data_IF_218085347086
#
_entry.id   IF_218085347086
#
_cell.length_a   1.000
_cell.length_b   1.000
_cell.length_c   1.000
_cell.angle_alpha   90.00
_cell.angle_beta   90.00
_cell.angle_gamma   90.00
#
_symmetry.space_group_name_H-M   'P 1'
#
loop_
_entity.id
_entity.type
_entity.pdbx_description
1 polymer ?
#
# COMPACT_ATOMS: atom_id res chain seq x y z
N UNK A 1 -12.70 12.04 5.11
CA UNK A 1 -13.88 12.35 4.31
C UNK A 1 -14.59 13.34 4.72
N UNK A 2 -14.66 15.27 4.59
CA UNK A 2 -15.55 16.02 4.95
C UNK A 2 -17.12 14.88 4.34
N UNK A 3 -17.84 15.01 5.36
CA UNK A 3 -19.28 14.13 4.64
C UNK A 3 -19.18 14.34 3.06
N UNK A 4 -19.13 12.84 2.46
CA UNK A 4 -19.09 13.31 1.14
C UNK A 4 -20.55 13.67 0.10
N UNK A 5 -21.28 14.54 1.18
CA UNK A 5 -22.29 15.41 0.95
C UNK A 5 -22.15 16.82 1.02
N UNK A 6 -21.31 17.04 1.42
CA UNK A 6 -20.44 18.73 1.57
C UNK A 6 -20.14 19.06 0.05
N UNK A 7 -19.43 18.24 -0.64
CA UNK A 7 -18.44 18.70 -1.84
C UNK A 7 -18.47 17.60 -2.99
N UNK A 8 -19.46 17.48 -4.00
CA UNK A 8 -19.67 16.95 -4.70
C UNK A 8 -18.60 15.97 -5.64
N UNK A 9 -18.09 17.23 -5.72
CA UNK A 9 -16.38 17.17 -7.21
C UNK A 9 -15.26 16.09 -6.23
N UNK A 10 -15.72 16.57 -5.07
CA UNK A 10 -14.28 16.06 -3.81
C UNK A 10 -14.88 14.63 -3.78
N UNK A 11 -15.74 14.35 -3.58
CA UNK A 11 -16.55 13.03 -3.51
C UNK A 11 -16.13 12.46 -4.49
N UNK A 12 -16.37 12.89 -5.87
CA UNK A 12 -15.80 11.94 -6.64
C UNK A 12 -14.61 11.26 -7.31
N UNK A 13 -13.65 12.89 -6.88
CA UNK A 13 -12.46 12.61 -6.76
C UNK A 13 -11.90 12.20 -6.16
N UNK A 14 -12.51 11.41 -4.99
CA UNK A 14 -12.26 10.14 -3.51
C UNK A 14 -13.19 8.80 -4.36
N UNK A 15 -14.02 8.79 -4.94
CA UNK A 15 -14.55 7.48 -5.51
C UNK A 15 -13.69 7.08 -6.29
N UNK A 16 -12.91 7.77 -7.42
CA UNK A 16 -11.87 7.95 -8.41
C UNK A 16 -10.74 7.32 -6.97
N UNK A 17 -9.91 7.91 -6.76
CA UNK A 17 -8.79 7.69 -5.54
C UNK A 17 -8.95 6.15 -5.47
N UNK A 18 -10.25 5.87 -4.58
CA UNK A 18 -9.84 4.26 -3.68
C UNK A 18 -10.09 3.30 -4.72
N UNK A 19 -11.03 3.65 -6.58
CA UNK A 19 -10.91 2.88 -7.14
C UNK A 19 -9.86 2.62 -8.00
N UNK A 20 -8.44 2.99 -7.86
CA UNK A 20 -6.83 3.02 -8.35
C UNK A 20 -6.61 3.77 -9.64
N UNK A 21 -8.13 4.88 -9.77
CA UNK A 21 -8.03 5.50 -11.00
C UNK A 21 -7.75 6.65 -10.78
N UNK A 22 -6.56 6.72 -10.78
CA UNK A 22 -5.57 7.87 -10.44
C UNK A 22 -5.14 9.02 -11.05
N UNK A 23 -5.52 8.82 -12.21
CA UNK A 23 -5.35 9.86 -13.10
C UNK A 23 -6.60 10.89 -13.28
N UNK A 24 -8.04 10.30 -13.52
CA UNK A 24 -8.93 10.53 -13.08
C UNK A 24 -8.66 11.43 -11.90
N UNK A 25 -8.64 10.62 -10.68
CA UNK A 25 -8.66 11.53 -9.63
C UNK A 25 -7.63 12.84 -9.01
N UNK A 26 -6.56 12.92 -9.94
CA UNK A 26 -5.70 13.70 -9.95
C UNK A 26 -6.16 15.14 -11.17
N UNK A 27 -6.85 14.30 -11.42
CA UNK A 27 -7.73 15.22 -12.09
C UNK A 27 -8.29 16.58 -11.86
N UNK A 28 -9.59 15.87 -10.81
CA UNK A 28 -10.54 16.50 -9.83
C UNK A 28 -9.62 17.37 -8.86
N UNK A 29 -8.84 16.44 -7.83
CA UNK A 29 -8.07 17.05 -6.95
C UNK A 29 -7.18 18.41 -7.77
N UNK A 30 -6.62 18.02 -9.34
CA UNK A 30 -6.24 19.57 -9.66
C UNK A 30 -7.19 20.94 -9.90
N UNK A 31 -8.14 20.67 -10.30
CA UNK A 31 -9.37 21.41 -10.34
C UNK A 31 -9.56 22.21 -9.25
N UNK A 32 -9.71 21.16 -8.48
CA UNK A 32 -10.17 20.97 -6.52
C UNK A 32 -8.35 22.22 -6.27
N UNK A 33 -7.54 22.48 -6.24
CA UNK A 33 -6.36 23.49 -6.05
C UNK A 33 -6.72 24.71 -6.86
N UNK A 34 -7.11 24.50 -8.01
CA UNK A 34 -7.50 26.08 -8.54
C UNK A 34 -8.48 26.52 -8.70
N UNK A 35 -9.89 25.63 -8.09
CA UNK A 35 -11.00 27.09 -7.31
C UNK A 35 -10.82 27.31 -5.82
N UNK A 36 -10.29 26.82 -5.04
CA UNK A 36 -9.94 26.94 -3.85
C UNK A 36 -8.22 26.64 -3.27
N UNK A 37 -7.91 27.70 -4.18
CA UNK A 37 -6.53 27.77 -3.76
C UNK A 37 -5.78 27.87 -2.52
N UNK A 38 -6.56 28.88 -1.26
CA UNK A 38 -6.40 29.04 0.18
C UNK A 38 -6.55 27.86 0.90
N UNK A 39 -6.93 27.03 0.62
CA UNK A 39 -7.70 25.77 1.25
C UNK A 39 -6.45 24.83 1.41
N UNK A 40 -5.70 24.25 2.61
CA UNK A 40 -4.39 23.68 2.63
C UNK A 40 -5.04 22.05 2.39
N UNK A 41 -6.43 21.74 2.78
CA UNK A 41 -6.89 20.43 2.42
C UNK A 41 -6.67 20.01 0.57
N UNK A 42 -6.78 21.03 -0.28
CA UNK A 42 -7.31 20.53 -1.78
C UNK A 42 -6.03 20.49 -2.03
N UNK A 43 -4.63 21.09 -1.75
CA UNK A 43 -3.07 20.66 -1.99
C UNK A 43 -3.05 19.11 -1.14
N UNK A 44 -3.51 18.83 -0.51
CA UNK A 44 -2.96 17.65 0.39
C UNK A 44 -3.62 16.33 -0.63
N UNK A 45 -5.14 16.61 -1.13
CA UNK A 45 -5.34 15.77 -1.90
C UNK A 45 -4.71 15.50 -3.14
N UNK A 46 -4.38 16.70 -3.58
CA UNK A 46 -3.25 16.15 -4.86
C UNK A 46 -2.12 15.55 -4.51
N UNK A 47 -1.39 16.03 -3.76
CA UNK A 47 -0.31 15.19 -3.04
C UNK A 47 -0.47 13.77 -2.49
N UNK A 48 -1.93 13.41 -2.16
CA UNK A 48 -1.89 12.18 -2.09
C UNK A 48 -2.11 11.56 -3.07
N UNK A 49 -2.92 11.56 -3.87
CA UNK A 49 -3.31 11.55 -5.33
C UNK A 49 -1.98 11.18 -6.20
N UNK A 50 -0.87 12.11 -6.13
CA UNK A 50 0.35 11.65 -7.08
C UNK A 50 0.68 11.07 -6.35
N UNK A 51 1.56 10.70 -4.78
CA UNK A 51 2.11 9.80 -4.56
C UNK A 51 1.08 8.41 -4.53
N UNK A 52 0.35 8.33 -4.42
CA UNK A 52 -0.36 6.99 -4.52
C UNK A 52 -0.37 6.69 -5.97
N UNK A 53 -0.86 7.39 -6.55
CA UNK A 53 -0.64 6.97 -8.38
C UNK A 53 1.20 6.00 -8.52
N UNK A 54 2.34 6.67 -7.98
CA UNK A 54 3.14 6.01 -8.13
C UNK A 54 3.80 5.03 -7.08
N UNK A 55 2.51 4.63 -5.90
CA UNK A 55 2.95 4.18 -5.06
C UNK A 55 2.02 2.59 -5.77
N UNK A 56 1.60 2.52 -6.33
CA UNK A 56 0.45 1.69 -7.56
C UNK A 56 1.21 0.97 -8.89
N UNK A 57 1.73 2.41 -9.35
CA UNK A 57 2.89 1.84 -10.54
C UNK A 57 4.00 1.30 -10.20
N UNK A 58 4.20 1.25 -9.00
CA UNK A 58 5.33 0.25 -8.39
C UNK A 58 5.27 -0.60 -7.77
N UNK A 59 3.57 -0.79 -7.57
CA UNK A 59 3.32 -2.24 -6.93
C UNK A 59 3.01 -1.94 -5.55
N UNK A 60 3.68 -1.29 -4.74
CA UNK A 60 4.25 -1.27 -3.76
C UNK A 60 2.54 -1.10 -2.81
N UNK A 61 1.27 -1.08 -3.16
CA UNK A 61 -0.05 -0.61 -2.34
C UNK A 61 -0.54 -2.18 -1.97
N UNK A 62 0.31 -3.89 -2.74
CA UNK A 62 0.24 -4.43 -2.30
C UNK A 62 0.87 -4.81 -0.77
N UNK A 63 0.27 -5.84 0.09
CA UNK A 63 0.88 -6.13 1.34
C UNK A 63 2.09 -7.43 1.21
N UNK A 64 1.99 -7.80 0.25
CA UNK A 64 3.07 -8.59 0.55
C UNK A 64 4.73 -7.73 -0.33
N UNK A 65 4.29 -6.62 -0.45
CA UNK A 65 5.56 -5.89 -0.64
C UNK A 65 6.01 -5.60 1.06
N UNK A 66 5.14 -5.49 1.85
CA UNK A 66 5.02 -5.02 3.42
C UNK A 66 5.17 -6.12 4.69
N UNK A 67 4.89 -7.52 4.05
CA UNK A 67 5.25 -8.78 4.97
C UNK A 67 6.47 -9.41 4.78
N UNK A 68 7.69 -8.79 4.34
CA UNK A 68 8.70 -9.33 4.77
C UNK A 68 9.37 -9.33 5.97
N UNK A 69 9.92 -10.45 6.54
CA UNK A 69 10.57 -9.93 7.40
C UNK A 69 11.73 -9.14 7.76
N UNK A 70 12.09 -7.85 7.42
CA UNK A 70 12.53 -6.64 7.35
C UNK A 70 11.99 -5.98 6.91
N UNK A 71 10.70 -4.46 7.14
CA UNK A 71 10.27 -3.70 6.38
C UNK A 71 11.33 -3.03 6.35
N UNK A 72 12.31 -2.67 7.14
CA UNK A 72 13.13 -1.12 7.12
C UNK A 72 14.65 -1.46 5.94
N UNK A 73 14.82 -2.52 5.70
CA UNK A 73 16.10 -3.05 4.60
C UNK A 73 16.43 -3.15 3.33
N UNK A 74 15.02 -3.03 2.49
CA UNK A 74 14.85 -4.20 1.32
C UNK A 74 13.31 -3.44 0.70
N UNK A 75 13.41 -2.38 0.20
CA UNK A 75 12.36 -1.77 -0.66
C UNK A 75 13.19 -1.27 -1.95
N UNK A 76 12.60 -1.89 -3.26
CA UNK A 76 12.94 -0.78 -4.49
C UNK A 76 13.27 0.61 -4.23
N UNK A 77 13.60 1.54 -5.13
CA UNK A 77 13.24 2.85 -4.88
C UNK A 77 11.92 3.00 -5.58
N UNK A 78 11.22 3.59 -5.16
CA UNK A 78 10.18 3.78 -6.37
C UNK A 78 10.97 5.66 -6.68
N UNK A 79 11.02 5.91 -8.20
CA UNK A 79 11.53 6.76 -9.21
C UNK A 79 10.12 7.66 -9.53
N UNK A 80 9.91 8.53 -9.53
CA UNK A 80 8.78 9.30 -9.81
C UNK A 80 9.31 9.81 -10.85
N UNK A 81 8.59 10.64 -11.73
CA UNK A 81 9.34 11.45 -12.41
C UNK A 81 9.42 12.58 -12.23
N UNK A 82 10.26 13.27 -12.97
CA UNK A 82 11.12 14.72 -12.53
C UNK A 82 9.97 15.54 -11.98
N UNK A 83 9.01 15.40 -12.84
CA UNK A 83 7.62 16.30 -12.79
C UNK A 83 6.50 15.86 -11.66
N UNK A 84 6.51 14.88 -11.44
CA UNK A 84 5.48 14.47 -10.46
C UNK A 84 6.17 14.15 -9.04
N UNK A 85 7.46 14.50 -8.74
CA UNK A 85 8.31 14.55 -7.72
C UNK A 85 8.03 16.33 -7.17
N UNK A 86 8.24 17.27 -7.81
CA UNK A 86 8.10 18.87 -8.50
C UNK A 86 6.82 19.21 -8.12
N UNK A 87 5.49 18.23 -8.73
CA UNK A 87 4.26 18.82 -8.46
C UNK A 87 4.41 18.09 -7.07
N UNK A 88 4.25 17.32 -6.33
CA UNK A 88 3.95 16.69 -4.89
C UNK A 88 4.56 17.99 -4.02
N UNK A 89 6.37 17.68 -4.09
CA UNK A 89 6.93 19.31 -3.59
C UNK A 89 6.35 20.46 -3.08
N UNK A 90 5.28 20.38 -4.29
CA UNK A 90 4.82 22.03 -4.52
C UNK A 90 3.53 22.05 -3.58
N UNK A 91 2.50 20.84 -3.73
CA UNK A 91 1.40 20.80 -3.35
C UNK A 91 1.76 20.54 -1.52
N UNK A 92 2.80 19.98 -1.37
CA UNK A 92 2.74 20.06 0.24
C UNK A 92 3.65 21.10 1.08
N UNK A 93 4.40 21.91 0.05
CA UNK A 93 4.84 22.98 0.50
C UNK A 93 3.26 23.83 0.59
N UNK A 94 2.36 24.11 -0.47
CA UNK A 94 1.65 24.71 -0.22
C UNK A 94 0.43 24.48 0.82
N UNK A 95 0.25 23.42 1.08
CA UNK A 95 -0.25 22.57 2.37
C UNK A 95 0.11 23.13 3.56
N UNK A 96 1.64 22.85 3.91
CA UNK A 96 1.99 23.60 4.78
C UNK A 96 2.05 24.46 5.19
N UNK A 97 2.33 25.49 4.00
CA UNK A 97 1.91 27.55 4.46
C UNK A 97 0.54 27.77 4.69
N UNK A 98 -0.22 27.36 3.83
CA UNK A 98 -1.31 27.37 4.20
C UNK A 98 -2.33 26.96 5.55
N UNK A 99 -1.55 26.02 6.17
CA UNK A 99 -1.76 25.42 7.25
C UNK A 99 -1.40 26.22 8.97
N UNK A 100 -0.63 26.50 8.06
CA UNK A 100 0.82 27.30 9.26
C UNK A 100 -0.34 29.07 9.55
N UNK A 101 -0.42 29.47 8.21
CA UNK A 101 -0.94 30.64 8.60
C UNK A 101 -2.01 30.76 8.94
N UNK A 102 -3.09 29.74 8.93
CA UNK A 102 -4.03 29.65 9.68
C UNK A 102 -3.89 29.12 11.51
N UNK A 103 -3.20 28.62 11.45
CA UNK A 103 -2.73 28.31 12.91
C UNK A 103 -1.97 29.05 13.92
N UNK A 104 -1.16 30.32 12.87
CA UNK A 104 -0.82 31.27 13.53
C UNK A 104 -1.99 32.31 13.65
N UNK A 105 -3.01 32.66 13.02
CA UNK A 105 -4.18 33.21 12.86
C UNK A 105 -5.29 32.91 14.34
N UNK A 106 -5.32 31.66 14.51
CA UNK A 106 -6.36 30.36 15.65
C UNK A 106 -5.74 29.16 15.54
N UNK A 107 -4.63 29.47 16.69
CA UNK A 107 -4.49 28.02 17.46
C UNK A 107 -4.75 26.69 17.52
N UNK A 108 -6.12 26.57 17.31
CA UNK A 108 -7.16 25.72 17.55
C UNK A 108 -8.31 25.30 16.17
N UNK A 109 -7.61 25.88 15.44
CA UNK A 109 -8.32 25.72 14.11
C UNK A 109 -7.93 24.32 13.67
N UNK A 110 -8.97 23.59 13.55
CA UNK A 110 -9.21 22.13 13.78
C UNK A 110 -8.83 21.77 12.29
N UNK A 111 -9.46 22.14 11.18
CA UNK A 111 -8.89 21.45 9.54
C UNK A 111 -7.58 22.15 9.21
N UNK A 112 -6.92 23.21 9.58
CA UNK A 112 -5.32 24.12 9.71
C UNK A 112 -4.92 23.22 10.53
N UNK A 113 -5.09 22.30 11.38
CA UNK A 113 -4.32 20.84 12.41
C UNK A 113 -4.20 20.11 11.56
N UNK A 114 -5.70 19.52 11.31
CA UNK A 114 -5.77 18.35 9.83
C UNK A 114 -4.77 18.30 8.93
N UNK A 115 -4.77 19.88 8.31
CA UNK A 115 -4.30 19.28 7.04
C UNK A 115 -2.85 19.35 7.25
N UNK A 116 -2.57 20.14 8.28
CA UNK A 116 -0.79 20.47 8.28
C UNK A 116 -0.63 18.75 9.30
N UNK A 117 -1.53 18.07 9.58
CA UNK A 117 -1.40 16.37 10.56
C UNK A 117 -0.66 15.48 8.85
N UNK A 118 -1.70 15.84 8.00
CA UNK A 118 -1.98 15.07 6.67
C UNK A 118 -0.54 15.31 5.82
N UNK A 119 -0.63 17.15 5.59
CA UNK A 119 1.04 17.52 4.61
C UNK A 119 1.89 16.76 5.49
N UNK A 120 2.62 16.78 6.68
CA UNK A 120 3.21 16.28 7.49
C UNK A 120 3.28 14.64 6.77
N UNK A 121 1.91 13.84 7.36
CA UNK A 121 2.33 12.36 7.34
C UNK A 121 2.86 12.25 5.73
N UNK A 122 2.15 12.69 4.42
CA UNK A 122 2.39 12.31 2.92
C UNK A 122 4.00 12.69 2.70
N UNK A 123 4.40 14.07 3.16
CA UNK A 123 5.68 14.13 3.17
C UNK A 123 6.74 13.12 3.71
N UNK A 124 6.54 12.68 5.21
CA UNK A 124 6.98 11.31 5.97
C UNK A 124 7.08 9.99 4.84
N UNK A 125 5.93 9.59 4.43
CA UNK A 125 6.05 8.89 3.39
C UNK A 125 6.81 9.05 2.34
N UNK A 126 6.50 9.98 1.76
CA UNK A 126 7.74 10.46 0.20
C UNK A 126 9.29 10.16 1.16
N UNK A 127 9.00 10.78 1.79
CA UNK A 127 10.93 10.94 2.39
C UNK A 127 11.58 9.18 2.76
N UNK A 128 9.92 8.50 2.89
CA UNK A 128 10.68 7.10 2.95
C UNK A 128 11.09 6.13 2.19
N UNK A 129 9.72 6.44 1.12
CA UNK A 129 9.28 5.46 0.07
C UNK A 129 10.45 5.96 -0.70
N UNK A 130 10.57 6.98 -1.82
CA UNK A 130 11.17 7.88 -2.61
C UNK A 130 12.64 8.03 -2.21
N UNK A 131 12.87 8.88 -1.09
CA UNK A 131 13.88 9.84 -0.99
C UNK A 131 14.46 8.73 -0.21
N UNK A 132 14.51 7.49 0.41
CA UNK A 132 15.25 7.04 1.47
C UNK A 132 15.60 8.06 2.54
N UNK A 133 15.40 8.79 3.11
CA UNK A 133 15.20 10.13 4.30
C UNK A 133 14.77 9.44 5.52
N UNK A 134 15.15 8.72 6.14
CA UNK A 134 14.35 7.89 6.96
C UNK A 134 14.28 8.86 8.81
N UNK A 135 15.65 9.53 8.97
CA UNK A 135 15.20 10.83 9.87
C UNK A 135 14.00 12.01 9.93
N UNK A 136 14.14 12.22 8.49
CA UNK A 136 13.35 13.23 7.95
C UNK A 136 11.92 12.54 8.10
N UNK A 137 11.64 11.26 7.75
CA UNK A 137 10.36 10.66 7.74
C UNK A 137 9.89 10.37 9.06
N UNK A 138 10.82 10.17 9.78
CA UNK A 138 10.17 10.23 11.47
C UNK A 138 10.36 11.39 12.24
N UNK A 139 10.80 12.40 11.82
CA UNK A 139 10.53 13.72 12.29
C UNK A 139 9.09 14.29 11.95
N UNK A 140 8.86 14.07 10.15
CA UNK A 140 7.45 14.39 9.93
C UNK A 140 6.34 13.46 10.11
N UNK A 141 6.65 12.47 10.21
CA UNK A 141 5.48 11.82 11.23
C UNK A 141 5.25 12.13 12.96
N UNK A 142 6.56 12.38 13.46
CA UNK A 142 6.15 13.11 14.26
C UNK A 142 5.49 14.29 14.62
N UNK A 143 5.63 15.34 13.62
CA UNK A 143 4.93 16.48 13.18
C UNK A 143 3.29 16.10 13.14
N UNK A 144 2.95 15.35 12.23
CA UNK A 144 1.89 14.80 11.81
C UNK A 144 1.24 14.57 13.31
N UNK A 145 1.43 13.64 13.71
CA UNK A 145 1.14 13.27 15.15
C UNK A 145 1.05 14.48 16.23
N UNK A 146 1.85 15.69 16.26
CA UNK A 146 1.62 16.27 17.58
C UNK A 146 0.44 16.96 16.71
N UNK A 147 0.35 17.61 15.16
CA UNK A 147 -1.04 18.04 14.89
C UNK A 147 -2.43 17.67 15.47
N UNK A 148 -2.12 16.01 14.97
CA UNK A 148 -3.41 15.24 15.36
C UNK A 148 -3.77 15.32 16.91
N UNK A 149 -2.59 15.19 17.79
CA UNK A 149 -2.97 15.52 19.59
C UNK A 149 -3.52 16.74 19.27
N UNK A 150 -2.88 17.60 19.09
CA UNK A 150 -4.10 18.97 19.38
C UNK A 150 -5.32 18.61 19.26
N UNK A 151 -5.43 18.35 17.71
CA UNK A 151 -7.24 18.12 17.65
C UNK A 151 -8.00 17.40 18.60
N UNK A 152 -7.21 16.07 19.06
CA UNK A 152 -7.62 15.27 20.21
C UNK A 152 -7.94 16.27 21.19
N UNK A 153 -6.47 16.93 21.91
CA UNK A 153 -7.05 17.77 23.26
C UNK A 153 -8.22 18.78 22.69
N UNK A 154 -8.53 19.70 21.68
CA UNK A 154 -9.26 20.38 21.49
C UNK A 154 -10.92 20.18 21.23
N UNK A 155 -10.89 18.69 20.67
CA UNK A 155 -12.09 18.23 20.15
C UNK A 155 -11.90 16.26 20.17
N UNK A 156 -11.88 16.43 21.84
CA UNK A 156 -11.98 14.77 22.18
C UNK A 156 -13.13 13.70 21.32
N UNK A 157 -13.99 14.56 21.19
CA UNK A 157 -15.06 13.41 20.29
C UNK A 157 -14.57 13.18 18.72
N UNK A 158 -13.75 13.58 18.25
CA UNK A 158 -12.75 13.70 16.71
C UNK A 158 -12.30 12.28 16.54
N UNK A 159 -13.01 11.32 16.60
CA UNK A 159 -11.86 9.91 16.43
C UNK A 159 -11.60 9.87 15.31
N UNK A 160 -11.93 11.00 14.05
CA UNK A 160 -11.09 10.50 12.81
C UNK A 160 -9.47 11.04 12.59
N UNK A 161 -8.84 11.98 13.60
CA UNK A 161 -8.39 13.06 14.22
C UNK A 161 -6.99 11.72 14.51
N UNK A 162 -7.71 10.59 15.07
CA UNK A 162 -6.45 9.46 15.91
C UNK A 162 -6.08 8.51 15.03
N UNK A 163 -6.13 8.72 13.67
CA UNK A 163 -5.66 7.88 12.40
C UNK A 163 -4.51 7.70 13.05
N UNK A 164 -3.74 9.06 12.51
CA UNK A 164 -2.25 9.60 12.41
C UNK A 164 -1.52 8.89 13.95
N UNK A 165 -2.47 9.08 15.00
CA UNK A 165 -1.79 8.35 15.75
C UNK A 165 -1.36 6.94 16.15
N UNK A 166 -2.90 6.46 15.67
CA UNK A 166 -2.92 4.91 15.71
C UNK A 166 -1.59 4.99 15.09
N UNK A 167 -1.51 4.77 13.45
CA UNK A 167 -0.52 4.42 13.04
C UNK A 167 0.87 4.79 13.36
N UNK A 168 1.15 6.04 14.32
CA UNK A 168 2.53 6.34 14.72
C UNK A 168 3.16 5.71 15.96
N UNK A 169 1.82 5.34 16.50
CA UNK A 169 1.88 4.64 17.84
C UNK A 169 2.73 3.15 17.63
N UNK A 170 2.04 2.19 16.76
CA UNK A 170 2.17 1.42 16.25
C UNK A 170 3.17 1.38 15.54
N UNK A 171 4.06 1.94 14.76
CA UNK A 171 5.45 2.20 13.54
C UNK A 171 6.70 2.36 15.05
N UNK A 172 6.46 2.95 15.73
CA UNK A 172 7.01 3.22 17.06
C UNK A 172 7.42 2.15 18.21
N UNK A 173 6.09 1.58 18.04
CA UNK A 173 6.24 0.49 19.05
C UNK A 173 6.67 -0.45 18.64
N UNK A 174 6.96 -1.11 17.39
CA UNK A 174 7.22 -1.57 16.68
C UNK A 174 8.70 -1.99 15.73
N UNK A 175 9.26 -0.73 16.84
CA UNK A 175 10.80 -0.35 16.15
C UNK A 175 11.46 -2.10 17.07
N UNK A 176 13.04 -2.32 16.39
CA UNK A 176 13.59 -3.08 17.36
C UNK A 176 14.37 -2.32 18.91
N UNK A 177 14.04 -3.46 19.72
CA UNK A 177 14.24 -2.53 21.06
C UNK A 177 15.66 -1.92 21.08
N UNK A 178 16.30 -1.83 20.34
CA UNK A 178 18.05 -0.92 20.10
C UNK A 178 17.55 0.31 20.31
N UNK A 179 16.60 0.32 18.77
CA UNK A 179 16.28 1.66 18.21
C UNK A 179 15.21 2.31 18.96
N UNK A 180 14.27 1.42 19.57
CA UNK A 180 13.19 1.90 20.88
C UNK A 180 13.76 2.67 21.88
N UNK A 181 14.60 2.11 22.46
CA UNK A 181 15.97 3.08 23.43
C UNK A 181 16.46 4.30 23.13
N UNK A 182 16.95 4.16 21.96
CA UNK A 182 17.50 5.27 21.46
C UNK A 182 16.32 6.38 20.92
N UNK A 183 15.27 6.04 20.40
CA UNK A 183 14.59 6.86 20.23
C UNK A 183 13.36 7.62 21.32
N UNK A 184 13.25 6.54 22.33
CA UNK A 184 12.81 7.35 23.89
C UNK A 184 13.52 8.46 24.09
N UNK A 185 15.09 8.31 24.41
CA UNK A 185 15.55 9.86 24.37
C UNK A 185 15.76 10.59 23.79
N UNK A 186 15.35 10.60 22.33
CA UNK A 186 15.13 11.80 21.35
C UNK A 186 12.92 12.02 21.76
N UNK A 187 12.66 11.54 22.42
CA UNK A 187 11.22 12.01 22.98
C UNK A 187 9.96 10.96 22.00
N UNK A 188 9.95 9.45 21.63
CA UNK A 188 9.29 9.56 20.24
C UNK A 188 8.89 7.74 21.39
N UNK A 189 7.58 7.84 21.53
CA UNK A 189 6.95 6.95 22.43
C UNK A 189 6.06 6.34 21.36
N UNK A 190 5.79 5.31 21.30
CA UNK A 190 4.66 4.18 20.69
C UNK A 190 4.82 3.05 21.09
N UNK A 191 3.33 2.70 21.51
CA UNK A 191 2.55 0.91 21.79
C UNK A 191 1.99 0.90 20.77
N UNK A 192 2.74 -0.86 20.63
CA UNK A 192 2.27 -1.36 19.30
C UNK A 192 0.56 -2.01 19.09
N UNK A 193 0.20 -2.17 20.52
CA UNK A 193 -1.23 -2.59 21.02
C UNK A 193 -1.88 -1.59 21.00
N UNK A 194 -1.30 -0.55 21.60
CA UNK A 194 -2.54 0.76 21.74
C UNK A 194 -2.41 1.38 20.24
N UNK A 195 -1.87 1.03 19.55
CA UNK A 195 -2.36 1.83 18.02
C UNK A 195 -2.77 0.55 17.38
N UNK A 196 -3.01 -0.43 17.46
CA UNK A 196 -3.83 -1.39 16.93
C UNK A 196 -5.48 -0.80 17.61
N UNK A 197 -5.21 -1.10 18.71
CA UNK A 197 -6.67 -0.04 19.31
C UNK A 197 -7.51 1.08 18.77
N UNK A 198 -6.26 1.94 18.80
CA UNK A 198 -6.71 3.31 18.21
C UNK A 198 -7.35 3.32 17.15
N UNK A 199 -6.35 2.15 16.27
CA UNK A 199 -7.05 2.39 14.34
C UNK A 199 -8.09 1.63 14.32
N UNK A 200 -8.32 0.48 15.31
CA UNK A 200 -9.78 -0.22 15.24
C UNK A 200 -10.58 0.73 15.70
N UNK A 201 -10.65 1.66 16.67
CA UNK A 201 -11.57 2.47 16.96
C UNK A 201 -11.93 3.59 16.29
N UNK A 202 -10.98 3.73 15.24
CA UNK A 202 -11.37 4.39 13.90
C UNK A 202 -12.26 3.59 12.68
N UNK A 203 -11.58 2.82 12.19
CA UNK A 203 -12.28 1.57 11.40
C UNK A 203 -13.93 1.49 11.68
N UNK A 204 -13.82 1.80 13.31
CA UNK A 204 -15.23 0.93 13.57
C UNK A 204 -16.81 2.47 13.96
N UNK A 205 -15.59 3.49 14.07
CA UNK A 205 -16.44 4.66 14.79
C UNK A 205 -16.57 6.03 13.95
N UNK A 206 -14.75 6.22 13.19
CA UNK A 206 -14.45 6.85 12.42
C UNK A 206 -15.69 7.52 11.01
N UNK A 207 -15.83 8.58 10.93
CA UNK A 207 -16.39 9.15 9.52
C UNK A 207 -16.21 9.28 8.66
N UNK A 208 -15.01 10.06 8.94
CA UNK A 208 -13.58 10.30 7.45
C UNK A 208 -12.76 9.27 7.15
N UNK A 209 -11.99 8.56 8.29
CA UNK A 209 -10.85 8.04 7.83
C UNK A 209 -11.21 6.11 8.04
N UNK A 210 -12.51 5.90 8.61
CA UNK A 210 -13.04 5.05 8.64
C UNK A 210 -12.48 3.67 7.50
N UNK A 211 -12.76 3.97 6.24
CA UNK A 211 -12.19 3.30 5.06
C UNK A 211 -10.58 3.15 5.17
N UNK A 212 -9.70 3.96 5.60
CA UNK A 212 -8.36 4.39 5.03
C UNK A 212 -7.68 3.51 6.77
N UNK A 213 -8.98 3.32 7.97
CA UNK A 213 -8.40 3.03 9.14
C UNK A 213 -8.36 0.87 8.71
N UNK A 214 -9.82 0.58 7.86
CA UNK A 214 -9.95 -0.36 7.93
C UNK A 214 -8.59 -1.00 7.25
N UNK A 215 -8.23 -0.22 5.52
CA UNK A 215 -7.29 -0.42 4.91
C UNK A 215 -5.65 -0.96 5.33
N UNK A 216 -5.60 0.15 6.38
CA UNK A 216 -4.10 -0.04 7.23
C UNK A 216 -4.23 -1.45 8.33
N UNK A 217 -5.37 -1.01 9.11
CA UNK A 217 -5.31 -2.42 9.69
C UNK A 217 -5.71 -3.76 9.10
N UNK A 218 -5.90 -3.96 7.97
CA UNK A 218 -5.66 -5.09 7.35
C UNK A 218 -4.14 -5.35 6.76
N UNK A 219 -3.31 -4.35 6.85
CA UNK A 219 -2.07 -4.64 6.72
C UNK A 219 -1.06 -5.18 7.32
N UNK A 220 -1.91 -4.09 8.34
CA UNK A 220 -1.04 -4.46 9.90
C UNK A 220 -1.50 -5.86 10.70
N UNK A 221 -2.73 -6.58 10.43
CA UNK A 221 -2.79 -7.99 10.93
C UNK A 221 -2.69 -8.61 10.14
N UNK A 222 -2.26 -8.29 9.05
CA UNK A 222 -1.60 -9.66 8.01
C UNK A 222 0.00 -9.68 8.53
N UNK A 223 0.82 -8.57 8.67
CA UNK A 223 1.80 -8.16 9.92
C UNK A 223 2.12 -8.93 10.95
N UNK A 224 1.00 -9.03 11.43
CA UNK A 224 1.07 -9.32 13.44
C UNK A 224 0.38 -10.75 13.05
N UNK A 225 0.51 -11.27 11.77
CA UNK A 225 0.41 -13.04 11.61
C UNK A 225 -1.29 -13.26 11.95
N UNK A 226 -2.36 -12.18 11.78
CA UNK A 226 -4.08 -12.22 12.51
C UNK A 226 -4.55 -12.02 10.70
N UNK A 227 -4.42 -12.83 10.07
CA UNK A 227 -4.65 -12.60 8.73
C UNK A 227 -6.47 -12.68 8.69
N UNK A 228 -6.80 -13.45 9.21
CA UNK A 228 -8.36 -13.86 9.59
C UNK A 228 -9.10 -12.47 10.03
N UNK A 229 -8.49 -11.67 10.86
CA UNK A 229 -8.95 -10.25 11.65
C UNK A 229 -8.96 -9.64 10.26
N UNK A 230 -8.15 -9.39 9.39
CA UNK A 230 -8.28 -8.95 7.98
C UNK A 230 -9.29 -8.66 7.43
N UNK A 231 -9.64 -10.30 6.97
CA UNK A 231 -10.91 -10.49 6.02
C UNK A 231 -12.26 -9.65 6.12
N UNK A 232 -12.82 -9.48 7.25
CA UNK A 232 -13.93 -8.66 7.64
C UNK A 232 -13.76 -7.27 7.04
N UNK A 233 -12.44 -6.58 6.78
CA UNK A 233 -12.51 -5.51 7.03
C UNK A 233 -11.82 -5.12 5.31
N UNK A 234 -11.53 -5.70 4.78
CA UNK A 234 -11.15 -6.36 3.19
C UNK A 234 -12.74 -6.45 2.44
N UNK A 235 -13.06 -7.33 3.44
CA UNK A 235 -14.42 -7.13 2.29
C UNK A 235 -15.13 -6.42 2.14
N UNK A 236 -15.36 -5.17 3.52
CA UNK A 236 -16.25 -4.26 3.68
C UNK A 236 -15.62 -3.08 2.68
N UNK A 237 -14.12 -2.88 2.73
CA UNK A 237 -13.99 -2.32 1.58
C UNK A 237 -13.65 -2.57 0.11
N UNK A 238 -13.72 -3.88 -0.02
CA UNK A 238 -14.28 -4.43 -1.41
C UNK A 238 -15.54 -4.20 -1.93
N UNK A 239 -16.28 -4.23 -1.05
CA UNK A 239 -18.18 -3.45 -1.13
C UNK A 239 -18.35 -2.24 -1.22
N UNK A 240 -17.77 -1.44 -1.10
CA UNK A 240 -17.74 0.40 -1.20
C UNK A 240 -17.12 0.83 -2.24
N UNK A 241 -15.78 -0.30 -2.70
CA UNK A 241 -14.75 0.19 -3.63
C UNK A 241 -14.81 -1.19 -4.70
N UNK A 242 -15.73 -1.87 -5.24
CA UNK A 242 -15.78 -2.63 -6.09
C UNK A 242 -15.05 -2.75 -7.13
N UNK A 243 -14.56 -1.67 -7.63
CA UNK A 243 -13.62 -1.38 -9.17
C UNK A 243 -11.78 -1.83 -8.61
N UNK A 244 -11.44 -1.49 -7.44
CA UNK A 244 -10.79 -1.62 -6.49
C UNK A 244 -10.47 -3.25 -6.22
N UNK A 245 -9.78 -3.70 -7.19
CA UNK A 245 -9.44 -5.67 -7.69
C UNK A 245 -8.21 -5.03 -6.25
N UNK A 246 -7.56 -4.82 -6.12
CA UNK A 246 -6.39 -5.31 -4.94
C UNK A 246 -7.01 -5.54 -3.73
N UNK A 247 -8.30 -5.14 -3.19
CA UNK A 247 -8.91 -5.42 -1.62
C UNK A 247 -8.96 -7.02 -2.08
N UNK A 248 -9.50 -7.43 -3.33
CA UNK A 248 -9.76 -9.17 -3.18
C UNK A 248 -8.66 -9.42 -3.03
N UNK A 249 -7.82 -9.29 -3.76
CA UNK A 249 -6.16 -10.24 -4.27
C UNK A 249 -5.76 -10.15 -2.59
N UNK A 250 -5.47 -8.84 -1.80
CA UNK A 250 -5.21 -9.12 -0.05
C UNK A 250 -6.06 -10.13 0.38
N UNK A 251 -7.40 -10.23 0.19
CA UNK A 251 -8.33 -11.55 0.58
C UNK A 251 -7.81 -12.84 -0.03
N UNK A 252 -6.86 -13.05 -1.07
CA UNK A 252 -6.51 -14.06 -1.08
C UNK A 252 -5.22 -14.41 -0.53
N UNK A 253 -4.47 -13.46 -0.31
CA UNK A 253 -2.95 -13.53 0.35
C UNK A 253 -3.58 -13.87 2.22
N UNK A 254 -4.55 -13.06 2.64
CA UNK A 254 -5.22 -13.46 4.16
C UNK A 254 -5.75 -14.99 4.03
N UNK A 255 -6.33 -15.71 3.04
CA UNK A 255 -7.00 -16.61 3.16
C UNK A 255 -5.80 -17.44 2.52
N UNK A 256 -4.27 -17.66 2.09
CA UNK A 256 -3.36 -18.35 1.82
C UNK A 256 -2.64 -18.24 3.12
N UNK A 257 -2.53 -16.94 4.08
CA UNK A 257 -1.55 -17.00 5.41
C UNK A 257 -2.85 -17.96 6.20
N UNK A 258 -3.86 -17.60 6.42
CA UNK A 258 -4.56 -18.49 6.84
C UNK A 258 -4.87 -20.02 6.58
N UNK A 259 -4.26 -20.36 5.61
CA UNK A 259 -4.08 -22.03 4.97
C UNK A 259 -5.22 -22.23 4.61
N UNK A 260 -6.32 -21.46 4.12
CA UNK A 260 -7.33 -21.56 3.44
C UNK A 260 -7.06 -21.62 2.22
N UNK A 261 -6.64 -22.67 1.02
CA UNK A 261 -6.24 -22.77 0.06
C UNK A 261 -7.72 -22.50 -0.92
N UNK A 262 -9.42 -23.19 -0.52
CA UNK A 262 -10.14 -23.20 -1.40
C UNK A 262 -10.81 -21.69 -1.16
N UNK A 263 -10.84 -21.32 -0.36
CA UNK A 263 -11.69 -19.66 -0.15
C UNK A 263 -10.42 -18.93 -1.23
N UNK A 264 -8.86 -18.82 -1.01
CA UNK A 264 -8.06 -18.13 -1.62
C UNK A 264 -8.29 -18.09 -3.55
N UNK A 265 -8.51 -19.66 -3.86
CA UNK A 265 -8.76 -19.91 -5.47
C UNK A 265 -10.47 -19.74 -5.42
N UNK A 266 -11.52 -19.31 -4.21
CA UNK A 266 -12.70 -19.32 -5.40
C UNK A 266 -12.26 -17.74 -5.50
N UNK A 267 -12.12 -16.95 -4.77
CA UNK A 267 -11.41 -15.14 -5.00
C UNK A 267 -11.14 -15.39 -6.52
N UNK A 268 -9.93 -16.08 -6.79
CA UNK A 268 -9.57 -15.74 -8.08
C UNK A 268 -9.86 -16.03 -9.20
N UNK A 269 -10.79 -17.26 -9.43
CA UNK A 269 -11.68 -17.75 -10.06
C UNK A 269 -12.97 -16.82 -10.42
N UNK A 270 -13.19 -16.45 -9.23
CA UNK A 270 -14.44 -15.22 -9.40
C UNK A 270 -13.66 -14.19 -10.23
N UNK A 271 -12.44 -13.25 -10.07
CA UNK A 271 -12.01 -11.95 -10.25
C UNK A 271 -11.59 -12.73 -11.74
N UNK A 272 -11.46 -13.70 -12.20
CA UNK A 272 -11.29 -14.64 -13.91
C UNK A 272 -12.64 -14.78 -14.96
N UNK A 273 -13.28 -14.68 -13.79
CA UNK A 273 -14.69 -14.35 -14.62
C UNK A 273 -15.31 -13.33 -15.33
N UNK A 274 -15.15 -12.34 -14.06
CA UNK A 274 -15.61 -11.05 -14.16
C UNK A 274 -14.94 -10.41 -15.51
N UNK A 275 -13.51 -10.87 -15.76
CA UNK A 275 -12.37 -10.25 -16.36
C UNK A 275 -12.77 -10.60 -17.85
N UNK A 276 -13.31 -12.46 -18.15
CA UNK A 276 -14.00 -13.04 -18.91
C UNK A 276 -14.82 -12.22 -19.53
N UNK A 277 -16.37 -11.67 -18.53
CA UNK A 277 -17.20 -10.82 -18.72
C UNK A 277 -16.99 -9.66 -18.79
N UNK A 278 -15.42 -9.33 -19.06
CA UNK A 278 -15.45 -7.76 -19.49
C UNK A 278 -16.30 -6.49 -18.89
N UNK A 279 -16.36 -7.05 -17.60
CA UNK A 279 -16.68 -6.25 -16.16
C UNK A 279 -16.22 -5.02 -15.98
N UNK A 280 -17.12 -3.56 -15.85
CA UNK A 280 -16.45 -2.54 -15.25
C UNK A 280 -15.27 -2.47 -14.27
N UNK A 281 -15.96 -3.46 -13.48
CA UNK A 281 -14.71 -3.55 -12.59
C UNK A 281 -13.38 -3.79 -12.59
N UNK A 282 -13.10 -4.55 -13.68
CA UNK A 282 -11.88 -5.39 -14.16
C UNK A 282 -11.60 -4.95 -15.25
N UNK A 283 -12.12 -3.92 -16.28
CA UNK A 283 -11.68 -3.59 -17.84
C UNK A 283 -10.46 -3.32 -17.32
N UNK A 284 -9.82 -2.58 -16.34
CA UNK A 284 -8.86 -2.05 -17.17
C UNK A 284 -7.33 -3.11 -16.30
N UNK A 285 -7.83 -4.15 -15.60
CA UNK A 285 -6.83 -5.07 -14.96
C UNK A 285 -6.78 -6.38 -15.80
N UNK A 286 -5.35 -6.35 -15.86
CA UNK A 286 -4.77 -7.41 -16.55
C UNK A 286 -5.03 -8.72 -16.57
N UNK A 287 -5.46 -9.79 -17.20
CA UNK A 287 -5.88 -10.72 -16.65
C UNK A 287 -4.36 -11.86 -16.15
N UNK A 288 -3.36 -11.24 -17.07
CA UNK A 288 -1.71 -11.76 -16.45
C UNK A 288 -1.69 -11.63 -15.03
N UNK A 289 -2.32 -10.51 -14.35
CA UNK A 289 -2.17 -10.55 -13.09
C UNK A 289 -2.97 -11.38 -11.81
N UNK A 290 -4.14 -11.80 -12.32
CA UNK A 290 -5.14 -12.98 -12.03
C UNK A 290 -4.24 -13.89 -12.04
N UNK A 291 -3.21 -14.35 -12.82
CA UNK A 291 -2.95 -15.73 -13.13
C UNK A 291 -1.53 -15.95 -12.56
N UNK A 292 -0.54 -14.76 -12.08
CA UNK A 292 0.37 -15.02 -11.66
C UNK A 292 -0.30 -15.08 -10.11
N UNK A 293 -1.25 -14.73 -9.61
CA UNK A 293 -1.92 -14.59 -8.09
C UNK A 293 -1.93 -15.72 -8.15
N UNK A 294 -2.74 -16.76 -8.93
CA UNK A 294 -3.03 -18.01 -9.03
C UNK A 294 -1.98 -18.96 -8.68
N UNK A 295 -0.94 -18.76 -9.92
CA UNK A 295 0.35 -19.31 -9.64
C UNK A 295 0.98 -19.68 -8.65
N UNK A 296 1.61 -18.36 -8.12
CA UNK A 296 2.24 -17.97 -6.89
C UNK A 296 1.45 -18.51 -5.17
N UNK A 297 -0.02 -18.82 -5.66
CA UNK A 297 -0.81 -19.71 -4.61
C UNK A 297 -0.57 -20.85 -4.87
N UNK A 298 -1.08 -21.06 -5.75
CA UNK A 298 -0.41 -23.11 -6.13
C UNK A 298 0.62 -23.25 -5.76
N UNK A 299 2.58 -22.23 -6.28
CA UNK A 299 3.44 -22.68 -5.50
C UNK A 299 3.32 -23.00 -4.41
N UNK A 300 2.90 -21.94 -3.35
CA UNK A 300 3.31 -22.30 -1.78
C UNK A 300 2.08 -23.41 -1.50
N UNK A 301 1.11 -23.97 -1.89
CA UNK A 301 0.53 -24.85 -1.68
C UNK A 301 1.38 -26.44 -2.37
N UNK A 302 2.67 -25.96 -3.26
CA UNK A 302 2.99 -27.08 -3.55
C UNK A 302 2.37 -27.94 -4.68
N UNK A 303 1.94 -27.28 -5.76
CA UNK A 303 0.72 -27.69 -7.10
C UNK A 303 1.55 -27.12 -7.76
N UNK A 304 2.66 -27.53 -8.30
CA UNK A 304 3.70 -26.80 -9.17
C UNK A 304 3.13 -27.28 -10.55
N UNK A 305 2.86 -28.13 -11.02
CA UNK A 305 2.30 -28.17 -12.23
C UNK A 305 1.31 -27.47 -12.87
N UNK A 306 0.18 -27.28 -11.57
CA UNK A 306 -1.17 -26.06 -12.35
C UNK A 306 -0.14 -24.46 -11.72
N UNK A 307 0.88 -24.49 -11.12
CA UNK A 307 1.03 -23.47 -10.66
C UNK A 307 2.09 -22.78 -12.28
N UNK A 308 2.47 -23.74 -12.79
CA UNK A 308 3.00 -23.77 -14.12
C UNK A 308 2.86 -23.21 -14.94
N UNK A 309 1.36 -24.17 -15.37
CA UNK A 309 0.65 -23.68 -16.27
C UNK A 309 -0.34 -22.25 -16.39
N UNK A 310 -0.71 -21.74 -14.86
CA UNK A 310 -0.84 -20.53 -14.54
C UNK A 310 0.30 -18.98 -15.14
N UNK A 311 1.66 -19.61 -14.31
CA UNK A 311 2.91 -18.33 -14.55
C UNK A 311 3.12 -18.35 -15.44
N UNK A 312 2.91 -19.85 -16.50
CA UNK A 312 3.16 -19.44 -17.97
C UNK A 312 2.27 -18.73 -18.78
N UNK A 313 0.90 -18.62 -18.32
CA UNK A 313 0.13 -17.44 -18.90
C UNK A 313 0.13 -16.22 -18.18
N UNK A 314 0.93 -16.05 -17.38
CA UNK A 314 1.15 -14.29 -16.92
C UNK A 314 3.08 -13.96 -17.22
N UNK A 315 3.34 -14.84 -18.15
CA UNK A 315 4.82 -13.98 -18.67
C UNK A 315 4.69 -13.52 -19.89
N UNK A 316 3.56 -13.84 -20.95
CA UNK A 316 3.90 -13.20 -22.50
C UNK A 316 3.46 -11.71 -22.55
N UNK A 317 3.03 -11.32 -21.39
CA UNK A 317 2.88 -9.65 -21.53
C UNK A 317 3.01 -8.90 -20.32
N UNK A 318 4.77 -8.97 -19.69
CA UNK A 318 4.92 -8.27 -19.14
C UNK A 318 5.14 -6.83 -18.52
N UNK A 319 4.90 -6.05 -19.81
CA UNK A 319 4.92 -4.81 -19.37
C UNK A 319 3.28 -4.21 -19.51
N UNK A 320 2.32 -5.38 -18.95
CA UNK A 320 0.90 -5.01 -18.83
C UNK A 320 0.82 -5.14 -17.04
N UNK A 321 2.04 -5.63 -16.44
CA UNK A 321 2.20 -5.72 -15.37
C UNK A 321 3.21 -4.65 -14.56
N UNK A 322 3.02 -4.67 -13.46
CA UNK A 322 3.87 -3.85 -11.95
C UNK A 322 4.97 -4.85 -12.93
N UNK A 323 6.36 -3.79 -11.90
CA UNK A 323 7.80 -4.59 -12.82
C UNK A 323 7.98 -5.80 -11.44
N UNK A 324 7.09 -5.35 -10.41
CA UNK A 324 7.67 -6.45 -9.10
C UNK A 324 6.77 -7.89 -9.80
N UNK A 325 5.35 -7.75 -10.43
CA UNK A 325 4.76 -8.86 -10.60
C UNK A 325 5.38 -9.73 -11.61
N UNK A 326 5.72 -8.70 -12.56
CA UNK A 326 6.36 -9.33 -13.81
C UNK A 326 7.60 -9.93 -13.55
N UNK A 327 8.80 -9.62 -12.71
CA UNK A 327 9.84 -10.57 -12.09
C UNK A 327 9.71 -11.21 -11.56
N UNK A 328 8.81 -11.11 -10.44
CA UNK A 328 8.17 -12.70 -10.09
C UNK A 328 7.85 -13.46 -10.31
N UNK A 329 6.82 -13.46 -11.58
CA UNK A 329 6.30 -14.42 -12.03
C UNK A 329 7.34 -15.29 -12.86
N UNK A 330 8.46 -14.75 -13.21
CA UNK A 330 9.38 -15.26 -13.64
C UNK A 330 10.65 -15.85 -12.73
N UNK A 331 10.34 -15.08 -11.75
CA UNK A 331 11.17 -16.17 -10.44
C UNK A 331 10.06 -17.44 -10.10
N UNK A 332 9.14 -17.41 -10.08
CA UNK A 332 8.22 -18.05 -9.46
C UNK A 332 8.28 -19.32 -10.36
N UNK A 333 8.25 -19.43 -11.90
CA UNK A 333 7.95 -19.97 -12.94
C UNK A 333 9.53 -20.86 -13.12
N UNK A 334 10.24 -20.35 -12.24
CA UNK A 334 11.61 -21.01 -12.70
C UNK A 334 12.26 -21.79 -11.36
N UNK A 335 11.46 -21.44 -10.36
CA UNK A 335 11.39 -22.59 -8.83
C UNK A 335 10.21 -23.29 -9.11
N UNK A 336 9.50 -23.35 -9.57
CA UNK A 336 8.77 -24.21 -9.82
C UNK A 336 8.86 -25.45 -11.03
N UNK A 337 9.85 -24.72 -11.91
CA UNK A 337 10.67 -25.71 -12.74
C UNK A 337 11.79 -26.30 -12.57
N UNK A 338 12.33 -26.43 -11.31
CA UNK A 338 13.36 -26.54 -10.71
C UNK A 338 12.77 -27.75 -10.11
N UNK A 339 11.87 -27.19 -9.17
CA UNK A 339 11.10 -28.44 -8.05
C UNK A 339 10.74 -29.49 -8.86
N UNK A 340 10.13 -29.04 -10.35
CA UNK A 340 9.70 -30.52 -11.33
C UNK A 340 10.50 -30.82 -12.20
N UNK A 341 12.17 -30.49 -11.49
CA UNK A 341 13.05 -31.04 -12.46
C UNK A 341 13.21 -30.54 -13.98
N UNK A 342 12.76 -29.95 -14.25
CA UNK A 342 13.28 -29.14 -15.61
C UNK A 342 14.07 -27.91 -15.24
N UNK A 343 15.48 -28.52 -15.39
CA UNK A 343 16.57 -27.70 -14.79
C UNK A 343 16.90 -26.46 -15.98
N UNK A 344 15.80 -26.76 -17.27
CA UNK A 344 16.41 -25.90 -19.11
C UNK A 344 15.46 -24.87 -18.47
N UNK A 345 14.32 -25.21 -18.34
CA UNK A 345 13.26 -24.54 -18.03
C UNK A 345 13.65 -23.28 -17.11
N UNK A 346 14.06 -24.12 -16.25
CA UNK A 346 13.75 -23.13 -15.20
C UNK A 346 15.29 -22.13 -14.97
N UNK A 347 16.28 -22.33 -15.48
CA UNK A 347 17.11 -21.59 -15.97
C UNK A 347 16.99 -20.42 -16.97
N UNK A 348 16.45 -20.83 -17.74
CA UNK A 348 15.66 -19.69 -19.25
C UNK A 348 14.95 -18.98 -17.95
N UNK A 349 13.55 -19.16 -17.38
CA UNK A 349 12.91 -18.32 -16.72
C UNK A 349 13.62 -17.44 -15.50
N UNK A 350 14.74 -17.95 -15.00
CA UNK A 350 15.93 -17.18 -14.04
C UNK A 350 16.38 -15.87 -15.16
N UNK A 351 16.71 -16.38 -16.16
CA UNK A 351 17.45 -14.98 -17.34
C UNK A 351 16.24 -13.84 -17.62
N UNK A 352 14.99 -14.66 -17.67
CA UNK A 352 14.09 -13.45 -17.88
C UNK A 352 14.10 -12.52 -17.02
N UNK A 353 13.89 -13.25 -15.79
CA UNK A 353 13.88 -12.57 -14.55
C UNK A 353 14.81 -11.19 -14.28
N UNK A 354 15.68 -11.56 -14.51
CA UNK A 354 17.26 -11.42 -14.18
C UNK A 354 16.96 -9.81 -15.35
N UNK A 355 16.51 -9.99 -16.41
CA UNK A 355 16.43 -9.37 -17.71
C UNK A 355 15.45 -7.72 -17.86
N UNK A 356 14.16 -8.57 -16.96
CA UNK A 356 13.23 -7.49 -17.12
C UNK A 356 13.49 -6.70 -15.91
N UNK A 357 14.16 -6.94 -14.75
CA UNK A 357 14.24 -6.09 -13.67
C UNK A 357 15.54 -6.35 -12.66
N UNK A 358 17.05 -6.04 -13.43
CA UNK A 358 18.09 -6.21 -12.80
C UNK A 358 18.76 -6.06 -11.93
N UNK A 359 17.65 -4.97 -11.04
CA UNK A 359 18.26 -4.11 -10.05
C UNK A 359 17.00 -4.84 -9.29
N UNK A 360 16.09 -5.67 -9.24
CA UNK A 360 15.28 -6.00 -8.28
C UNK A 360 15.71 -7.37 -7.14
N UNK A 361 15.32 -7.67 -6.32
CA UNK A 361 15.62 -8.46 -5.45
C UNK A 361 15.09 -9.67 -6.18
N UNK A 362 13.98 -9.81 -6.42
CA UNK A 362 13.78 -10.96 -7.35
C UNK A 362 14.84 -11.63 -8.49
N UNK A 363 14.95 -10.78 -9.30
CA UNK A 363 16.40 -11.15 -9.95
C UNK A 363 18.02 -11.28 -9.25
N UNK A 364 18.08 -10.52 -8.61
CA UNK A 364 19.57 -10.85 -7.51
C UNK A 364 19.08 -12.32 -7.08
N UNK A 365 17.72 -12.94 -6.39
CA UNK A 365 17.75 -14.08 -6.18
C UNK A 365 18.07 -15.15 -7.64
N UNK A 366 17.36 -14.89 -8.80
CA UNK A 366 17.26 -15.75 -9.60
C UNK A 366 18.86 -15.64 -10.17
N UNK A 367 19.78 -15.20 -9.92
CA UNK A 367 21.28 -15.08 -10.35
C UNK A 367 21.67 -16.04 -9.55
N UNK A 368 20.84 -15.88 -8.19
CA UNK A 368 21.95 -17.09 -7.75
C UNK A 368 21.19 -18.56 -7.91
N UNK A 369 19.82 -19.07 -8.42
CA UNK A 369 19.12 -20.13 -8.97
C UNK A 369 20.13 -20.37 -10.45
N UNK A 370 20.90 -19.90 -10.74
CA UNK A 370 21.54 -20.24 -12.48
C UNK A 370 22.30 -21.33 -11.98
N UNK A 371 23.26 -21.43 -11.27
CA UNK A 371 24.21 -22.17 -11.05
C UNK A 371 23.70 -23.04 -9.85
N UNK A 372 22.83 -22.81 -8.93
CA UNK A 372 22.40 -24.06 -8.16
C UNK A 372 20.56 -24.22 -8.17
N UNK A 373 20.27 -25.23 -8.34
CA UNK A 373 18.77 -25.35 -8.26
C UNK A 373 18.25 -24.77 -7.01
N UNK A 374 16.79 -24.27 -7.02
CA UNK A 374 16.03 -24.26 -6.05
C UNK A 374 16.01 -25.06 -5.50
N UNK A 375 15.91 -24.80 -4.39
CA UNK A 375 15.50 -25.79 -2.99
C UNK A 375 14.40 -25.55 -2.23
N UNK A 376 13.59 -25.56 -2.13
CA UNK A 376 12.12 -25.27 -0.79
C UNK A 376 13.29 -25.36 0.43
N UNK A 377 12.98 -24.25 1.46
CA UNK A 377 13.62 -24.85 3.07
C UNK A 377 12.29 -25.67 3.57
N UNK A 378 13.17 -26.35 4.17
CA UNK A 378 12.33 -27.20 4.88
C UNK A 378 11.60 -26.43 6.48
N UNK A 379 10.36 -27.12 6.14
CA UNK A 379 8.97 -25.82 6.86
C UNK A 379 9.84 -26.28 8.59
N UNK A 380 9.69 -24.64 8.76
CA UNK A 380 10.05 -24.17 10.13
C UNK A 380 9.14 -23.65 11.15
#
# INVERSE_FOLDING_TARGET
>A
MPSLAADPQLSEGFEHFYNLEYPQAITFFRAATVREPEKPERWNHLAQALLYSEMFKAGALESELVSGSNPFVRREKMQPSAEVAKQFDECVAKALQLGNDRIAKNPRDRDALYALGIAYGLRANYNYLVRKAWMDSLRDSSSARKAHARIAEFYPDDVDCRLIEGVYSYIVGSLPWHIKTLGFLAGYRGDREGGLKTLRLVADKGLQNRYDARVILSALYRRERRPTEALPLLQSVSERFPRNYLFRLEMVQMYSDAGNKDAAIAILARLEAEKVANTPALANVPVEKIWYYRGNLLFWYRDYETAIQHLRKATPNAPALDLHTAVMTWLRLGQCYDLTQDRKSAQSAYREAMKLGPDTDAAKESKNYLNSPYKRPADV
#
